data_IF_794498264371
#
_entry.id   IF_794498264371
#
_cell.length_a   1.000
_cell.length_b   1.000
_cell.length_c   1.000
_cell.angle_alpha   90.00
_cell.angle_beta   90.00
_cell.angle_gamma   90.00
#
_symmetry.space_group_name_H-M   'P 1'
#
loop_
_entity.id
_entity.type
_entity.pdbx_description
1 polymer ?
#
# COMPACT_ATOMS: atom_id res chain seq x y z
N UNK A 1 -18.28 6.84 0.93
CA UNK A 1 -18.05 7.81 -0.24
C UNK A 1 -16.35 8.30 0.04
N UNK A 2 -15.41 7.55 0.06
CA UNK A 2 -13.74 7.52 0.46
C UNK A 2 -13.16 8.76 -0.48
N UNK A 3 -14.21 9.56 -1.67
CA UNK A 3 -13.48 10.55 -2.31
C UNK A 3 -13.88 11.67 -2.01
N UNK A 4 -12.92 12.62 -1.13
CA UNK A 4 -12.93 13.72 -1.02
C UNK A 4 -12.79 14.57 -2.50
N UNK A 5 -13.90 15.01 -2.91
CA UNK A 5 -13.61 16.13 -4.31
C UNK A 5 -13.21 17.23 -3.32
N UNK A 6 -11.59 17.40 -3.93
CA UNK A 6 -11.32 19.06 -3.25
C UNK A 6 -11.07 20.01 -5.24
N UNK A 7 -12.17 20.89 -4.77
CA UNK A 7 -11.65 21.89 -5.52
C UNK A 7 -10.72 22.66 -5.43
N UNK A 8 -10.22 22.95 -6.21
CA UNK A 8 -8.72 23.59 -6.65
C UNK A 8 -9.27 25.09 -6.39
N UNK A 9 -8.66 25.62 -5.10
CA UNK A 9 -8.03 27.12 -5.62
C UNK A 9 -7.01 27.00 -5.14
N UNK A 10 -5.98 27.40 -5.61
CA UNK A 10 -4.16 28.01 -5.54
C UNK A 10 -4.42 29.27 -4.61
N UNK A 11 -3.89 28.77 -3.09
CA UNK A 11 -3.64 29.26 -2.45
C UNK A 11 -2.10 29.40 -2.49
N UNK A 12 -1.31 30.33 -2.20
CA UNK A 12 0.18 30.65 -2.25
C UNK A 12 0.60 29.83 -1.41
N UNK A 13 1.94 28.97 -1.85
CA UNK A 13 2.42 27.71 -1.29
C UNK A 13 2.96 27.59 0.45
N UNK A 14 2.05 27.30 0.99
CA UNK A 14 2.29 27.03 2.48
C UNK A 14 3.51 25.99 2.65
N UNK A 15 4.56 26.36 2.75
CA UNK A 15 5.62 25.81 3.34
C UNK A 15 5.88 24.69 4.49
N UNK A 16 5.68 23.89 4.30
CA UNK A 16 5.29 22.61 5.34
C UNK A 16 5.91 23.47 6.28
N UNK A 17 5.73 23.00 7.84
CA UNK A 17 6.23 23.92 8.93
C UNK A 17 7.17 22.60 9.46
N UNK A 18 8.03 23.24 10.06
CA UNK A 18 8.98 22.09 10.93
C UNK A 18 8.30 20.93 11.37
N UNK A 19 8.75 19.95 11.77
CA UNK A 19 8.36 18.68 12.24
C UNK A 19 8.23 18.71 13.56
N UNK A 20 7.28 18.25 14.07
CA UNK A 20 6.99 18.52 15.57
C UNK A 20 8.54 18.02 15.95
N UNK A 21 8.92 18.33 17.70
CA UNK A 21 10.31 18.04 17.66
C UNK A 21 10.16 16.24 18.57
N UNK A 22 10.64 15.41 18.18
CA UNK A 22 10.75 14.53 18.37
C UNK A 22 10.46 13.09 17.31
N UNK A 23 9.97 13.55 16.22
CA UNK A 23 9.52 12.87 15.84
C UNK A 23 11.00 12.59 14.74
N UNK A 24 11.17 11.09 14.34
CA UNK A 24 12.73 10.84 13.24
C UNK A 24 11.59 10.94 11.72
N UNK A 25 12.56 12.28 10.87
CA UNK A 25 12.34 12.30 9.56
C UNK A 25 12.95 11.46 8.89
N UNK A 26 11.61 10.91 8.14
CA UNK A 26 11.76 9.53 7.23
C UNK A 26 13.07 10.28 6.41
N UNK A 27 14.09 9.48 6.19
CA UNK A 27 15.17 9.81 5.13
C UNK A 27 14.79 10.11 3.80
N UNK A 28 15.72 11.22 3.32
CA UNK A 28 15.33 11.23 2.21
C UNK A 28 15.14 10.22 0.84
N UNK A 29 14.52 9.85 0.26
CA UNK A 29 15.11 9.19 -0.69
C UNK A 29 16.67 9.50 -1.02
N UNK A 30 17.44 9.35 -1.46
CA UNK A 30 18.76 9.32 -2.24
C UNK A 30 18.25 9.02 -3.98
N UNK A 31 18.98 10.31 -4.98
CA UNK A 31 19.11 9.67 -6.00
C UNK A 31 19.73 8.64 -6.49
N UNK A 32 19.18 7.61 -6.83
CA UNK A 32 20.17 7.04 -7.57
C UNK A 32 21.09 7.35 -8.55
N UNK A 33 22.75 6.94 -8.50
CA UNK A 33 23.35 6.71 -9.83
C UNK A 33 23.21 6.53 -10.58
N UNK A 34 23.51 7.09 -12.08
CA UNK A 34 22.92 6.76 -13.55
C UNK A 34 23.60 5.70 -14.17
N UNK A 35 24.18 4.34 -12.94
CA UNK A 35 24.07 2.99 -13.78
C UNK A 35 22.87 2.17 -13.35
N UNK A 36 22.34 1.43 -14.30
CA UNK A 36 21.43 0.50 -14.03
C UNK A 36 22.12 -0.85 -13.41
N UNK A 37 21.47 -1.60 -12.23
CA UNK A 37 21.78 -2.81 -11.74
C UNK A 37 20.64 -3.89 -11.80
N UNK A 38 21.15 -4.96 -12.36
CA UNK A 38 19.88 -6.22 -12.23
C UNK A 38 19.60 -6.26 -11.11
N UNK A 39 18.16 -6.62 -10.71
CA UNK A 39 17.25 -6.70 -9.52
C UNK A 39 18.17 -8.35 -8.94
N UNK A 40 18.05 -8.80 -9.64
CA UNK A 40 18.52 -10.49 -9.51
C UNK A 40 20.14 -10.74 -8.68
N UNK A 41 21.07 -9.36 -9.08
CA UNK A 41 21.99 -9.04 -8.26
C UNK A 41 22.14 -8.25 -7.43
N UNK A 42 20.95 -7.85 -7.48
CA UNK A 42 21.27 -6.86 -5.97
C UNK A 42 21.46 -7.21 -4.91
N UNK A 43 22.65 -7.28 -3.81
CA UNK A 43 22.60 -8.26 -2.26
C UNK A 43 21.60 -7.30 -1.61
N UNK A 44 21.22 -6.08 -1.64
CA UNK A 44 20.78 -5.54 -0.64
C UNK A 44 19.60 -4.07 -1.95
N UNK A 45 18.28 -4.36 -0.99
CA UNK A 45 17.25 -3.16 -1.63
C UNK A 45 17.56 -2.13 -1.15
N UNK A 46 17.58 -1.09 -1.25
CA UNK A 46 17.07 0.67 -0.61
C UNK A 46 15.60 0.75 -1.65
N UNK A 47 14.08 0.80 -0.86
CA UNK A 47 13.10 1.06 -1.52
C UNK A 47 12.50 2.11 -0.54
N UNK A 48 12.19 3.25 -1.54
CA UNK A 48 11.32 4.58 -0.80
C UNK A 48 9.62 4.24 -1.74
N UNK A 49 8.61 4.48 -0.98
CA UNK A 49 7.51 5.32 -1.19
C UNK A 49 7.63 6.52 -1.50
N UNK A 50 7.50 7.30 -2.63
CA UNK A 50 7.58 8.29 -2.98
C UNK A 50 6.24 8.98 -2.62
N UNK A 51 5.39 8.05 -2.94
CA UNK A 51 3.82 8.23 -3.39
C UNK A 51 2.64 7.53 -2.35
N UNK A 52 1.83 7.85 -2.47
CA UNK A 52 0.86 6.90 -2.25
C UNK A 52 -0.96 7.80 -1.93
N UNK A 53 -1.24 7.90 -3.42
CA UNK A 53 -2.74 8.18 -3.42
C UNK A 53 -4.06 7.33 -4.23
N UNK A 54 -5.07 8.05 -4.22
CA UNK A 54 -6.20 7.49 -4.73
C UNK A 54 -6.45 8.00 -6.10
N UNK A 55 -6.44 6.99 -6.93
CA UNK A 55 -7.26 7.99 -8.44
C UNK A 55 -8.87 8.33 -8.08
N UNK A 56 -9.39 8.74 -9.07
CA UNK A 56 -11.01 8.67 -9.07
C UNK A 56 -12.04 7.88 -8.92
N UNK A 57 -11.24 6.77 -8.81
CA UNK A 57 -12.46 5.07 -8.62
C UNK A 57 -12.07 4.82 -7.44
N UNK A 58 -10.91 5.24 -6.21
CA UNK A 58 -10.99 5.17 -5.63
C UNK A 58 -9.67 3.64 -5.53
N UNK A 59 -9.22 3.59 -6.76
CA UNK A 59 -7.85 2.90 -6.45
C UNK A 59 -6.83 3.10 -6.07
N UNK A 60 -5.85 2.19 -5.07
CA UNK A 60 -4.35 2.64 -4.93
C UNK A 60 -3.91 3.45 -5.73
N UNK A 61 -2.86 4.16 -6.01
CA UNK A 61 -1.95 4.43 -6.66
C UNK A 61 -0.99 4.64 -6.30
N UNK A 62 0.53 3.70 -6.15
CA UNK A 62 2.08 4.25 -5.50
C UNK A 62 2.78 4.32 -6.08
N UNK A 63 3.86 5.08 -6.29
CA UNK A 63 5.22 4.94 -6.67
C UNK A 63 5.90 4.77 -5.49
N UNK A 64 7.01 4.29 -6.48
CA UNK A 64 7.94 3.97 -5.69
C UNK A 64 9.76 4.00 -6.27
N UNK A 65 10.65 4.40 -5.85
CA UNK A 65 12.37 4.24 -6.38
C UNK A 65 12.78 3.04 -5.64
N UNK A 66 13.60 2.53 -5.96
CA UNK A 66 14.44 1.23 -5.61
C UNK A 66 16.00 1.50 -6.28
N UNK A 67 16.87 0.92 -5.74
CA UNK A 67 18.29 1.33 -5.28
C UNK A 67 18.74 0.08 -4.94
N UNK A 68 19.97 -0.71 -5.32
CA UNK A 68 20.94 -1.42 -4.70
C UNK A 68 21.49 -0.93 -3.73
N UNK A 69 22.63 -1.57 -2.47
CA UNK A 69 23.13 -1.06 -1.57
C UNK A 69 24.12 -0.28 -1.93
N UNK A 70 24.72 0.19 -3.37
CA UNK A 70 25.88 1.52 -3.29
C UNK A 70 24.53 2.74 -4.02
N UNK A 71 23.39 2.55 -3.62
CA UNK A 71 22.32 3.65 -4.33
C UNK A 71 22.37 4.08 -6.43
N UNK A 72 22.69 2.55 -6.52
CA UNK A 72 22.80 2.75 -8.32
C UNK A 72 20.95 1.74 -8.55
N UNK A 73 20.72 2.69 -9.37
CA UNK A 73 18.87 2.83 -9.69
C UNK A 73 19.27 1.19 -10.30
N UNK A 74 17.60 0.20 -9.70
CA UNK A 74 17.37 -1.00 -9.88
C UNK A 74 16.23 -0.20 -11.17
N UNK A 75 16.66 -1.09 -12.72
CA UNK A 75 15.63 -0.31 -13.95
C UNK A 75 14.83 -1.80 -14.09
N UNK A 76 14.81 -2.85 -13.83
CA UNK A 76 14.69 -4.11 -14.22
C UNK A 76 13.63 -5.21 -14.16
N UNK A 77 12.82 -4.35 -12.75
CA UNK A 77 12.35 -5.05 -11.62
C UNK A 77 10.73 -5.30 -12.44
N UNK A 78 9.87 -6.35 -12.35
CA UNK A 78 8.83 -6.68 -12.83
C UNK A 78 7.54 -6.69 -12.26
N UNK A 79 6.59 -7.16 -12.99
CA UNK A 79 5.31 -7.40 -11.52
C UNK A 79 5.43 -8.60 -10.94
N UNK A 80 6.53 -9.79 -11.75
CA UNK A 80 6.07 -10.75 -10.92
C UNK A 80 7.18 -11.20 -9.77
N UNK A 81 8.22 -9.69 -9.35
CA UNK A 81 9.40 -9.89 -8.11
C UNK A 81 8.87 -9.07 -7.43
N UNK A 82 7.21 -8.56 -7.58
CA UNK A 82 7.07 -7.52 -6.28
C UNK A 82 5.34 -8.05 -5.44
N UNK A 83 5.11 -7.36 -4.82
CA UNK A 83 3.23 -7.84 -4.25
C UNK A 83 3.01 -6.54 -3.56
N UNK A 84 1.62 -6.34 -3.29
CA UNK A 84 1.19 -5.11 -3.16
C UNK A 84 -0.04 -5.38 -2.30
N UNK A 85 0.36 -4.81 -0.68
CA UNK A 85 -0.61 -4.53 0.26
C UNK A 85 -1.09 -3.00 0.82
N UNK A 86 -2.43 -3.18 0.78
CA UNK A 86 -2.93 -2.27 1.28
C UNK A 86 -4.01 -2.26 2.53
N UNK A 87 -3.43 -1.54 3.40
CA UNK A 87 -4.74 -1.64 4.74
C UNK A 87 -4.92 -0.29 5.89
N UNK A 88 -5.94 -0.28 6.31
CA UNK A 88 -6.43 0.20 7.26
C UNK A 88 -6.20 -0.02 8.63
N UNK A 89 -5.67 1.22 9.87
CA UNK A 89 -5.75 0.55 11.09
C UNK A 89 -6.98 1.13 11.78
N UNK A 90 -7.54 -0.20 12.41
CA UNK A 90 -9.05 0.03 12.67
C UNK A 90 -8.87 0.52 14.48
N UNK A 91 -9.36 0.88 14.93
CA UNK A 91 -9.33 0.83 16.06
C UNK A 91 -9.83 -0.13 17.10
N UNK A 92 -8.89 -0.91 18.67
CA UNK A 92 -9.18 -1.74 19.19
C UNK A 92 -10.84 -1.63 20.18
N UNK A 93 -11.55 -2.03 19.33
CA UNK A 93 -13.02 -2.46 20.28
C UNK A 93 -12.80 -2.19 21.68
N UNK A 94 -11.71 -2.59 22.58
CA UNK A 94 -11.27 -2.36 24.25
C UNK A 94 -11.07 -1.20 24.20
N UNK A 95 -10.67 -0.21 23.48
CA UNK A 95 -9.82 1.36 23.70
C UNK A 95 -8.63 1.00 24.22
N UNK A 96 -8.04 -0.01 23.95
CA UNK A 96 -6.57 -0.24 23.78
C UNK A 96 -5.65 0.38 23.13
N UNK A 97 -4.47 0.81 23.31
CA UNK A 97 -3.44 1.45 22.87
C UNK A 97 -2.80 0.92 21.29
N UNK A 98 -3.87 -0.17 21.25
CA UNK A 98 -3.18 -0.66 19.64
C UNK A 98 -4.11 -1.48 19.01
N UNK A 99 -4.12 -0.38 17.81
CA UNK A 99 -5.30 -0.79 16.64
C UNK A 99 -4.93 -2.32 15.88
N UNK A 100 -5.39 -2.67 15.29
CA UNK A 100 -5.25 -3.87 14.60
C UNK A 100 -5.72 -3.45 12.64
N UNK A 101 -4.13 -3.71 12.23
CA UNK A 101 -4.02 -3.21 10.82
C UNK A 101 -5.16 -4.63 9.73
N UNK A 102 -6.14 -3.81 9.51
CA UNK A 102 -7.33 -4.24 8.59
C UNK A 102 -6.46 -4.10 6.73
N UNK A 103 -6.67 -5.45 6.20
CA UNK A 103 -6.70 -5.66 4.85
C UNK A 103 -7.53 -5.64 3.94
N UNK A 104 -8.00 -4.56 3.06
CA UNK A 104 -8.73 -4.16 1.82
C UNK A 104 -8.45 -5.30 1.01
N UNK A 105 -6.95 -6.24 0.41
CA UNK A 105 -7.14 -7.10 -0.33
C UNK A 105 -7.08 -8.67 0.78
N UNK A 106 -7.89 -9.12 0.16
CA UNK A 106 -8.64 -10.20 0.97
C UNK A 106 -8.51 -11.45 0.24
N UNK A 107 -8.83 -12.74 0.75
CA UNK A 107 -9.03 -14.01 0.01
C UNK A 107 -9.81 -14.82 0.92
N UNK A 108 -10.72 -15.92 0.72
CA UNK A 108 -11.97 -16.62 1.40
C UNK A 108 -10.94 -18.21 1.63
N UNK A 109 -10.27 -18.01 2.41
CA UNK A 109 -9.30 -19.52 2.89
C UNK A 109 -10.51 -20.30 3.20
N UNK A 110 -9.85 -21.76 2.83
CA UNK A 110 -10.91 -22.80 2.54
C UNK A 110 -10.70 -23.20 4.58
N UNK A 111 -11.86 -23.70 4.72
CA UNK A 111 -11.52 -24.32 6.37
C UNK A 111 -10.46 -25.19 6.25
N UNK A 112 -10.09 -25.00 7.67
CA UNK A 112 -8.76 -25.73 8.26
C UNK A 112 -9.16 -27.11 8.16
N UNK A 113 -8.79 -28.25 8.61
CA UNK A 113 -8.25 -29.00 9.08
C UNK A 113 -9.53 -29.64 10.68
N UNK A 114 -10.38 -30.06 10.79
CA UNK A 114 -11.08 -30.34 12.12
C UNK A 114 -12.43 -30.34 12.14
N UNK A 115 -13.32 -30.36 13.02
CA UNK A 115 -14.85 -30.62 13.01
C UNK A 115 -15.15 -28.77 13.45
N UNK A 116 -15.92 -28.37 12.87
CA UNK A 116 -16.09 -27.11 12.96
C UNK A 116 -15.54 -26.02 12.19
N UNK A 117 -14.20 -25.89 11.39
CA UNK A 117 -13.53 -25.12 10.64
C UNK A 117 -14.63 -24.68 10.00
N UNK A 118 -14.58 -23.43 9.35
CA UNK A 118 -15.54 -22.19 8.50
C UNK A 118 -14.11 -21.90 7.48
N UNK A 119 -14.53 -21.14 6.27
CA UNK A 119 -14.11 -20.74 5.51
C UNK A 119 -13.64 -18.98 6.06
N UNK A 120 -12.27 -18.40 6.36
CA UNK A 120 -12.07 -17.63 6.74
C UNK A 120 -11.16 -16.57 5.92
N UNK A 121 -11.50 -15.09 6.59
CA UNK A 121 -10.89 -14.00 5.79
C UNK A 121 -9.34 -13.82 5.99
N UNK A 122 -9.44 -13.89 5.17
CA UNK A 122 -7.23 -13.56 5.23
C UNK A 122 -6.56 -12.95 4.05
N UNK A 123 -6.01 -11.63 4.55
CA UNK A 123 -5.61 -10.63 3.95
C UNK A 123 -4.13 -11.10 3.35
N UNK A 124 -4.13 -10.94 1.91
CA UNK A 124 -3.71 -11.13 1.02
C UNK A 124 -2.64 -9.96 0.49
N UNK A 125 -1.95 -10.09 -0.65
CA UNK A 125 -1.38 -8.99 -1.53
C UNK A 125 -2.10 -9.28 -3.08
N UNK A 126 -2.40 -7.97 -3.65
CA UNK A 126 -2.54 -7.91 -5.05
C UNK A 126 -0.96 -7.64 -6.15
N UNK A 127 -1.50 -8.55 -6.91
CA UNK A 127 -0.71 -8.05 -8.38
C UNK A 127 -0.86 -7.80 -9.47
N UNK A 128 -2.53 -7.76 -9.73
CA UNK A 128 -3.41 -8.49 -10.96
C UNK A 128 -3.49 -6.29 -11.44
N UNK A 129 -2.86 -5.29 -10.97
CA UNK A 129 -3.16 -3.94 -11.23
C UNK A 129 -2.11 -4.05 -12.26
N UNK A 130 -1.86 -2.27 -12.61
CA UNK A 130 -0.97 -2.49 -13.78
C UNK A 130 -0.08 -1.64 -13.18
N UNK A 131 1.38 -2.11 -13.44
CA UNK A 131 2.56 -1.28 -12.92
C UNK A 131 3.64 -1.07 -13.92
N UNK A 132 4.07 -0.25 -13.77
CA UNK A 132 4.36 0.90 -14.71
C UNK A 132 5.90 1.18 -14.45
N UNK A 133 6.93 0.86 -15.07
CA UNK A 133 8.15 1.16 -14.90
C UNK A 133 8.80 2.84 -15.48
N UNK A 134 9.31 3.73 -14.73
CA UNK A 134 9.42 4.80 -14.80
C UNK A 134 10.64 5.21 -15.42
N UNK A 135 11.58 4.78 -15.47
CA UNK A 135 12.63 4.87 -15.69
C UNK A 135 14.03 5.38 -14.52
N UNK A 136 14.82 4.97 -14.36
CA UNK A 136 15.86 5.71 -13.33
C UNK A 136 15.42 4.87 -12.21
N UNK A 137 14.91 3.72 -11.93
CA UNK A 137 14.60 3.07 -10.66
C UNK A 137 13.42 3.75 -10.11
N UNK A 138 12.37 4.50 -10.64
CA UNK A 138 10.82 4.81 -10.47
C UNK A 138 10.07 3.93 -10.92
N UNK A 139 9.11 3.47 -10.74
CA UNK A 139 8.00 2.68 -10.54
C UNK A 139 6.87 3.42 -9.90
N UNK A 140 5.86 2.90 -10.78
CA UNK A 140 4.49 3.00 -10.56
C UNK A 140 3.57 1.84 -9.89
N UNK A 141 2.82 1.67 -9.03
CA UNK A 141 1.70 0.71 -9.44
C UNK A 141 0.28 1.34 -8.80
N UNK A 142 -0.61 0.78 -9.91
CA UNK A 142 -2.06 0.83 -9.97
C UNK A 142 -2.97 -0.41 -9.44
N UNK A 143 -3.46 -0.11 -8.22
CA UNK A 143 -4.54 -1.76 -7.98
C UNK A 143 -5.36 -1.94 -8.84
N UNK A 144 -5.39 -3.43 -8.85
CA UNK A 144 -7.06 -3.40 -9.40
C UNK A 144 -8.43 -3.09 -8.88
N UNK A 145 -7.91 -3.42 -7.60
CA UNK A 145 -8.51 -3.44 -6.43
C UNK A 145 -9.38 -1.87 -6.36
N UNK A 146 -11.01 -1.33 -6.86
CA UNK A 146 -10.81 -0.43 -6.24
C UNK A 146 -11.26 -0.59 -4.40
N UNK A 147 -10.98 0.84 -3.54
CA UNK A 147 -11.30 0.20 -2.22
C UNK A 147 -13.00 0.24 -1.77
N UNK A 148 -13.36 0.99 -2.14
CA UNK A 148 -15.18 1.35 -2.58
C UNK A 148 -15.77 0.16 -2.87
N UNK A 149 -15.46 -0.48 -3.79
CA UNK A 149 -16.15 -1.82 -4.51
C UNK A 149 -15.26 -3.00 -4.49
N UNK A 150 -15.19 -3.75 -3.70
CA UNK A 150 -14.68 -4.77 -3.04
C UNK A 150 -15.54 -6.26 -3.49
N UNK A 151 -15.22 -7.05 -3.90
CA UNK A 151 -15.84 -8.48 -4.04
C UNK A 151 -17.30 -8.22 -2.89
N UNK A 152 -18.51 -8.67 -3.29
CA UNK A 152 -19.37 -9.08 -2.68
C UNK A 152 -19.31 -10.47 -1.91
N UNK A 153 -18.64 -11.67 -2.41
CA UNK A 153 -18.27 -12.60 -1.44
C UNK A 153 -17.57 -12.23 -0.36
N UNK A 154 -16.27 -11.36 -0.73
CA UNK A 154 -15.59 -10.81 0.52
C UNK A 154 -16.07 -10.04 1.70
N UNK A 155 -17.30 -8.74 1.40
CA UNK A 155 -17.41 -8.10 1.74
C UNK A 155 -18.37 -8.73 2.43
N UNK A 156 -19.38 -9.81 2.14
CA UNK A 156 -20.25 -10.97 2.89
C UNK A 156 -19.38 -12.11 4.31
N UNK A 157 -18.43 -12.07 3.98
CA UNK A 157 -17.66 -12.80 4.23
C UNK A 157 -16.83 -12.13 5.93
N UNK A 158 -16.27 -11.08 5.70
CA UNK A 158 -15.86 -9.91 6.25
C UNK A 158 -17.12 -9.28 7.46
N UNK A 159 -18.55 -9.05 6.97
CA UNK A 159 -19.25 -9.33 7.88
C UNK A 159 -19.73 -10.32 8.85
N UNK A 160 -19.57 -11.68 7.99
CA UNK A 160 -20.21 -12.89 9.18
C UNK A 160 -18.50 -13.08 10.07
N UNK A 161 -17.64 -12.51 10.00
CA UNK A 161 -16.82 -11.95 11.25
C UNK A 161 -16.21 -10.90 11.67
N UNK A 162 -17.45 -9.73 12.12
CA UNK A 162 -17.44 -8.62 12.44
C UNK A 162 -16.41 -8.04 12.36
N UNK A 163 -16.07 -8.24 10.57
CA UNK A 163 -15.44 -7.08 9.96
C UNK A 163 -16.01 -5.85 9.33
N UNK A 164 -14.97 -4.41 9.03
CA UNK A 164 -15.46 -3.83 8.07
C UNK A 164 -14.55 -3.38 7.54
N UNK A 165 -15.18 -3.70 6.12
CA UNK A 165 -13.96 -3.09 4.98
C UNK A 165 -14.02 -1.57 4.31
N UNK A 166 -15.25 -1.56 5.26
CA UNK A 166 -15.56 0.31 4.27
C UNK A 166 -14.40 0.71 4.50
N UNK A 167 -13.94 1.88 3.19
CA UNK A 167 -13.21 2.52 3.01
C UNK A 167 -13.34 3.79 3.89
N UNK A 168 -12.95 3.98 4.89
CA UNK A 168 -12.94 5.41 6.05
C UNK A 168 -11.49 6.61 6.03
N UNK A 169 -11.74 7.53 4.90
CA UNK A 169 -10.55 8.13 4.87
C UNK A 169 -10.28 9.03 6.06
N UNK A 170 -11.00 8.70 7.22
CA UNK A 170 -10.29 9.42 8.49
C UNK A 170 -9.48 8.62 9.71
N UNK A 171 -9.39 7.40 8.97
CA UNK A 171 -8.33 5.79 9.49
C UNK A 171 -6.83 6.45 8.55
N UNK A 172 -6.07 6.07 9.55
CA UNK A 172 -4.73 5.32 8.89
C UNK A 172 -4.96 4.83 7.98
N UNK A 173 -4.30 4.67 6.65
CA UNK A 173 -4.31 3.49 5.69
C UNK A 173 -2.43 3.80 5.32
N UNK A 174 -2.12 2.53 5.19
CA UNK A 174 -0.91 1.93 4.83
C UNK A 174 -0.72 0.74 3.46
N UNK A 175 -0.01 1.50 3.18
CA UNK A 175 0.79 0.77 1.73
C UNK A 175 1.86 -0.02 2.17
N UNK A 176 2.19 -1.17 1.85
CA UNK A 176 3.33 -2.11 1.89
C UNK A 176 3.73 -3.07 0.95
N UNK A 177 5.17 -2.86 0.12
CA UNK A 177 5.50 -3.52 -1.05
C UNK A 177 6.39 -4.37 -0.41
N UNK A 178 5.78 -5.61 -1.19
CA UNK A 178 6.69 -6.82 -1.06
C UNK A 178 7.60 -7.33 -1.86
N UNK A 179 9.08 -7.72 -2.03
CA UNK A 179 10.07 -7.89 -2.90
C UNK A 179 10.93 -9.35 -2.92
#
# INVERSE_FOLDING_TARGET
ACGGGGGGDSAPGVQPGPPPPGQPIPPEPIPPVPSANPYVEAQVLNAFITAATLNDINQPVIEFQLSDGNNIAITDLTLDDVRFVVSKLESSPLGNLTGTWQSYINVIAPPGVGPGTVPELQGTSERDGTFTNLGGGKYSYRYSTSLTDLPADILQQAKAQGLDLSCDPNLTHRVAIQF
#
